data_IF_881280083846
#
_entry.id   IF_881280083846
#
_cell.length_a   1.000
_cell.length_b   1.000
_cell.length_c   1.000
_cell.angle_alpha   90.00
_cell.angle_beta   90.00
_cell.angle_gamma   90.00
#
_symmetry.space_group_name_H-M   'P 1'
#
loop_
_entity.id
_entity.type
_entity.pdbx_description
1 polymer ?
#
# COMPACT_ATOMS: atom_id res chain seq x y z
N UNK A 1 5.60 2.34 -6.91
CA UNK A 1 6.69 2.33 -6.21
C UNK A 1 6.74 1.08 -5.16
N UNK A 2 7.75 0.61 -5.04
CA UNK A 2 7.44 -0.40 -4.15
C UNK A 2 8.50 -0.72 -2.89
N UNK A 3 8.50 -0.76 -1.51
CA UNK A 3 9.23 -1.47 -0.32
C UNK A 3 10.44 -1.96 -1.23
N UNK A 4 11.71 -1.23 -1.41
CA UNK A 4 12.97 -1.92 -1.86
C UNK A 4 13.60 -3.32 -0.82
N UNK A 5 14.03 -4.06 -1.11
CA UNK A 5 14.90 -4.92 -0.03
C UNK A 5 15.57 -4.49 0.63
N UNK A 6 16.30 -3.46 0.33
CA UNK A 6 17.78 -2.52 1.41
C UNK A 6 16.83 -2.51 2.45
N UNK A 7 15.53 -1.62 2.22
CA UNK A 7 14.73 -0.58 2.99
C UNK A 7 14.41 -1.64 4.06
N UNK A 8 13.39 -2.91 3.45
CA UNK A 8 13.09 -3.66 4.46
C UNK A 8 14.19 -4.38 4.49
N UNK A 9 15.31 -4.41 4.30
CA UNK A 9 16.37 -5.33 5.49
C UNK A 9 16.52 -4.02 6.60
N UNK A 10 16.56 -3.24 6.51
CA UNK A 10 17.00 -2.11 8.00
C UNK A 10 15.93 -1.90 9.19
N UNK A 11 14.74 -1.77 8.30
CA UNK A 11 13.51 -1.57 8.71
C UNK A 11 13.34 -3.19 9.76
N UNK A 12 13.49 -4.27 8.57
CA UNK A 12 13.07 -5.21 9.62
C UNK A 12 14.32 -5.39 10.73
N UNK A 13 15.25 -4.99 10.68
CA UNK A 13 16.34 -4.83 11.93
C UNK A 13 15.87 -3.87 13.08
N UNK A 14 15.65 -2.52 12.55
CA UNK A 14 14.48 -1.89 13.76
C UNK A 14 13.73 -2.28 14.21
N UNK A 15 12.77 -3.36 13.66
CA UNK A 15 11.66 -3.78 14.05
C UNK A 15 11.64 -4.60 14.98
N UNK A 16 12.86 -5.82 14.76
CA UNK A 16 13.27 -6.86 15.38
C UNK A 16 14.08 -6.66 16.73
N UNK A 17 14.78 -5.59 17.05
CA UNK A 17 15.35 -5.16 18.28
C UNK A 17 14.16 -4.56 19.35
N UNK A 18 13.16 -4.62 18.61
CA UNK A 18 11.91 -4.30 19.97
C UNK A 18 11.22 -5.68 20.11
N UNK A 19 10.92 -5.98 18.91
CA UNK A 19 10.03 -7.31 18.68
C UNK A 19 9.86 -8.66 19.42
N UNK A 20 11.66 -9.01 19.18
CA UNK A 20 11.99 -10.25 19.62
C UNK A 20 11.87 -9.89 20.68
N UNK A 21 11.47 -11.31 21.37
CA UNK A 21 10.94 -11.27 22.62
C UNK A 21 9.45 -10.51 23.33
N UNK A 22 9.21 -9.79 23.39
CA UNK A 22 7.78 -9.08 22.83
C UNK A 22 6.55 -10.57 22.41
N UNK A 23 5.62 -9.68 23.65
CA UNK A 23 4.03 -10.83 23.02
C UNK A 23 3.12 -10.08 21.97
N UNK A 24 2.43 -10.85 21.90
CA UNK A 24 1.22 -9.71 20.83
C UNK A 24 -0.26 -9.98 22.11
N UNK A 25 0.09 -9.25 22.66
CA UNK A 25 -1.19 -8.36 23.46
C UNK A 25 -2.67 -8.37 22.70
N UNK A 26 -3.01 -7.82 21.40
CA UNK A 26 -3.92 -7.60 20.58
C UNK A 26 -3.71 -7.68 19.37
N UNK A 27 -4.69 -8.34 18.38
CA UNK A 27 -4.65 -8.43 16.88
C UNK A 27 -5.80 -7.62 16.87
N UNK A 28 -5.83 -7.00 15.52
CA UNK A 28 -7.12 -6.47 15.05
C UNK A 28 -6.87 -6.83 13.00
N UNK A 29 -7.91 -6.47 12.41
CA UNK A 29 -7.47 -6.55 10.92
C UNK A 29 -8.88 -4.96 10.34
N UNK A 30 -7.87 -4.12 10.56
CA UNK A 30 -8.59 -2.81 10.17
C UNK A 30 -9.20 -2.70 8.58
N UNK A 31 -8.17 -3.29 7.51
CA UNK A 31 -8.91 -3.51 6.48
C UNK A 31 -9.27 -4.76 6.06
N UNK A 32 -9.41 -5.46 4.86
CA UNK A 32 -8.83 -6.72 4.05
C UNK A 32 -7.24 -6.96 3.56
N UNK A 33 -6.77 -6.44 4.03
CA UNK A 33 -5.41 -6.11 3.30
C UNK A 33 -4.39 -5.88 4.83
N UNK A 34 -5.25 -5.56 6.14
CA UNK A 34 -4.41 -4.84 6.99
C UNK A 34 -4.10 -5.31 8.29
N UNK A 35 -3.41 -5.88 8.86
CA UNK A 35 -3.10 -6.52 10.36
C UNK A 35 -2.23 -5.59 11.20
N UNK A 36 -3.13 -5.33 12.38
CA UNK A 36 -2.67 -4.60 13.04
C UNK A 36 -2.35 -5.35 14.89
N UNK A 37 -1.38 -5.20 14.86
CA UNK A 37 -0.57 -5.80 15.65
C UNK A 37 -0.08 -5.05 17.31
N UNK A 38 -0.51 -5.53 18.69
CA UNK A 38 -0.35 -4.32 19.64
C UNK A 38 0.57 -5.21 20.59
N UNK A 39 2.09 -4.57 20.29
CA UNK A 39 2.82 -5.80 21.17
C UNK A 39 3.70 -5.26 22.12
N UNK A 40 4.08 -6.25 23.40
CA UNK A 40 3.91 -5.99 24.68
C UNK A 40 5.92 -6.31 24.42
N UNK A 41 6.46 -5.67 24.92
CA UNK A 41 8.56 -6.05 25.43
C UNK A 41 8.41 -4.79 26.70
N UNK A 42 9.34 -5.49 27.38
CA UNK A 42 10.12 -5.17 28.81
C UNK A 42 10.33 -3.66 28.67
N UNK A 43 10.19 -2.41 27.25
CA UNK A 43 10.24 -1.52 27.07
C UNK A 43 9.66 -0.58 26.72
N UNK A 44 8.06 -1.06 26.78
CA UNK A 44 6.72 -0.85 27.01
C UNK A 44 6.03 -1.48 25.70
N UNK A 45 5.23 -0.56 25.00
CA UNK A 45 4.05 -0.99 24.41
C UNK A 45 4.04 -0.42 22.84
N UNK A 46 4.14 -1.26 21.89
CA UNK A 46 4.34 -0.23 20.25
C UNK A 46 3.24 -1.17 19.27
N UNK A 47 2.27 -0.52 18.33
CA UNK A 47 1.75 -0.68 17.14
C UNK A 47 2.34 -1.28 15.71
N UNK A 48 2.49 -2.50 15.53
CA UNK A 48 3.06 -3.25 14.85
C UNK A 48 1.65 -3.34 13.62
N UNK A 49 1.98 -2.39 12.44
CA UNK A 49 1.29 -2.78 11.04
C UNK A 49 1.53 -3.25 10.13
N UNK A 50 0.87 -4.37 9.37
CA UNK A 50 1.30 -5.39 8.49
C UNK A 50 0.18 -4.92 7.44
N UNK A 51 0.73 -4.61 5.95
CA UNK A 51 0.11 -4.13 5.14
C UNK A 51 0.44 -4.78 3.97
N UNK A 52 -0.42 -5.93 3.09
CA UNK A 52 -0.31 -6.39 1.68
C UNK A 52 -0.99 -5.40 1.09
N UNK A 53 -1.92 -4.47 1.04
CA UNK A 53 -1.86 -3.52 -0.17
C UNK A 53 -1.03 -3.05 -1.02
N UNK A 54 -1.71 -2.85 -2.08
CA UNK A 54 -0.36 -2.93 -3.33
C UNK A 54 0.03 -1.53 -3.28
N UNK A 55 -0.27 -0.15 -2.65
CA UNK A 55 -0.47 1.00 -2.38
C UNK A 55 0.78 1.33 -1.54
N UNK A 56 0.33 0.30 -0.56
CA UNK A 56 1.58 0.22 1.32
C UNK A 56 1.47 -0.72 1.82
N UNK A 57 2.06 -1.69 1.01
CA UNK A 57 2.64 -2.74 1.43
C UNK A 57 3.67 -2.74 1.96
N UNK A 58 3.96 -2.95 3.40
CA UNK A 58 5.11 -3.16 4.20
C UNK A 58 4.71 -4.06 5.42
N UNK A 59 6.04 -3.68 6.92
CA UNK A 59 5.66 -4.01 8.22
C UNK A 59 6.48 -2.89 9.01
N UNK A 60 5.67 -1.72 9.59
CA UNK A 60 6.63 -1.24 10.24
C UNK A 60 5.69 -0.86 11.75
N UNK A 61 6.41 0.04 12.46
CA UNK A 61 5.88 0.97 13.65
C UNK A 61 4.79 1.72 13.34
N UNK A 62 3.74 2.16 13.89
CA UNK A 62 3.21 2.82 13.22
C UNK A 62 2.44 3.86 14.82
N UNK A 63 2.52 5.29 14.79
CA UNK A 63 1.77 6.21 15.73
C UNK A 63 0.28 6.30 15.31
N UNK A 64 -0.19 6.17 13.76
CA UNK A 64 -1.12 6.44 13.01
C UNK A 64 -2.12 5.34 12.40
N UNK A 65 -2.61 4.39 14.27
CA UNK A 65 -3.10 3.36 13.59
C UNK A 65 -4.43 3.55 12.68
N UNK A 66 -4.74 2.52 11.68
CA UNK A 66 -5.93 2.61 11.11
C UNK A 66 -7.06 2.54 12.52
N UNK A 67 -8.63 2.79 11.84
CA UNK A 67 -9.84 2.32 12.48
C UNK A 67 -10.11 0.97 12.25
N UNK A 68 -10.63 0.49 13.29
CA UNK A 68 -11.06 -1.14 13.43
C UNK A 68 -12.33 -1.54 13.07
N UNK A 69 -12.85 -2.17 12.53
CA UNK A 69 -14.38 -3.07 12.03
C UNK A 69 -15.31 -3.14 13.20
N UNK A 70 -16.67 -2.74 13.36
CA UNK A 70 -16.94 -2.88 14.15
C UNK A 70 -17.36 -4.64 14.22
N UNK A 71 -17.05 -5.46 13.57
CA UNK A 71 -16.68 -7.19 13.43
C UNK A 71 -15.63 -7.09 12.98
N UNK A 72 -14.73 -7.95 13.70
CA UNK A 72 -13.42 -8.54 13.04
C UNK A 72 -13.58 -9.66 12.16
N UNK A 73 -13.17 -9.52 11.11
CA UNK A 73 -12.87 -10.91 10.34
C UNK A 73 -12.57 -12.12 10.50
N UNK A 74 -12.67 -13.00 9.79
CA UNK A 74 -12.68 -14.51 9.81
C UNK A 74 -11.37 -15.13 10.25
N UNK A 75 -10.13 -13.90 9.24
CA UNK A 75 -8.83 -14.46 9.93
C UNK A 75 -8.50 -13.19 11.06
N UNK A 76 -9.09 -12.46 11.05
CA UNK A 76 -8.67 -11.54 12.55
C UNK A 76 -8.97 -12.68 13.90
N UNK A 77 -10.11 -13.48 13.93
CA UNK A 77 -10.45 -14.33 14.82
C UNK A 77 -9.75 -15.56 14.54
N UNK A 78 -9.31 -16.17 13.56
CA UNK A 78 -8.33 -17.41 13.73
C UNK A 78 -6.92 -16.74 14.35
N UNK A 79 -6.51 -15.80 13.63
CA UNK A 79 -4.98 -15.05 14.63
C UNK A 79 -5.18 -14.85 15.67
N UNK A 80 -6.06 -14.65 16.21
CA UNK A 80 -6.74 -14.68 18.20
C UNK A 80 -6.47 -15.67 18.89
N UNK A 81 -7.25 -16.75 17.78
CA UNK A 81 -7.42 -17.83 18.37
C UNK A 81 -5.75 -18.72 18.77
N UNK A 82 -5.04 -18.39 17.75
CA UNK A 82 -3.72 -19.05 17.89
C UNK A 82 -2.55 -17.96 18.28
N UNK A 83 -2.41 -17.19 17.52
CA UNK A 83 -1.36 -15.96 18.47
C UNK A 83 -1.71 -14.72 19.37
N UNK A 84 -2.49 -15.07 19.84
CA UNK A 84 -3.25 -14.11 21.76
C UNK A 84 -2.08 -14.47 22.55
N UNK A 85 -1.23 -13.33 23.02
CA UNK A 85 -0.49 -13.93 24.11
C UNK A 85 1.21 -14.69 22.97
N UNK A 86 0.73 -14.76 22.12
CA UNK A 86 1.63 -15.61 21.31
C UNK A 86 3.73 -14.68 21.46
N UNK A 87 4.73 -15.22 21.95
CA UNK A 87 5.79 -14.46 21.91
C UNK A 87 6.63 -14.39 20.70
N UNK A 88 6.99 -13.22 19.83
CA UNK A 88 7.49 -12.92 18.46
C UNK A 88 9.28 -13.65 19.08
N UNK A 89 9.55 -14.84 18.52
CA UNK A 89 10.99 -15.41 18.73
C UNK A 89 12.10 -14.82 17.13
N UNK A 90 11.81 -14.63 16.28
CA UNK A 90 12.51 -14.44 15.14
C UNK A 90 11.89 -13.06 14.27
N UNK A 91 12.43 -12.58 13.35
CA UNK A 91 12.28 -11.87 12.03
C UNK A 91 13.12 -12.24 11.16
N UNK A 92 12.86 -12.74 10.39
CA UNK A 92 14.14 -13.61 9.15
C UNK A 92 13.58 -12.71 7.56
N UNK A 93 14.51 -12.20 6.88
CA UNK A 93 14.54 -12.12 5.69
C UNK A 93 15.72 -13.18 4.77
N UNK A 94 15.51 -13.52 3.54
CA UNK A 94 16.13 -14.46 2.99
C UNK A 94 17.40 -13.02 2.02
N UNK A 95 18.38 -13.09 2.39
CA UNK A 95 19.33 -12.06 1.65
C UNK A 95 18.19 -10.63 1.84
N UNK A 96 18.16 -10.20 0.34
CA UNK A 96 17.20 -9.10 0.44
C UNK A 96 15.94 -8.92 -0.23
N UNK A 97 15.08 -10.44 -0.61
CA UNK A 97 13.85 -10.55 -0.63
C UNK A 97 13.15 -10.32 0.11
N UNK A 98 11.99 -9.23 -0.19
CA UNK A 98 11.23 -8.43 -0.49
C UNK A 98 9.83 -9.57 0.96
N UNK A 99 10.37 -10.24 1.26
CA UNK A 99 9.38 -11.70 2.42
C UNK A 99 10.02 -11.67 3.72
N UNK A 100 9.54 -11.07 4.66
CA UNK A 100 9.84 -11.29 6.61
C UNK A 100 9.23 -12.39 6.83
N UNK A 101 9.87 -13.24 7.45
CA UNK A 101 9.05 -14.34 8.49
C UNK A 101 9.11 -13.82 9.90
N UNK A 102 8.35 -13.84 10.31
CA UNK A 102 8.09 -13.78 11.72
C UNK A 102 7.95 -15.24 12.34
N UNK A 103 8.84 -15.24 12.94
CA UNK A 103 8.54 -17.01 13.78
C UNK A 103 7.97 -16.49 15.36
N UNK A 104 6.64 -17.26 15.66
CA UNK A 104 6.01 -16.87 16.58
C UNK A 104 5.97 -18.23 17.74
N UNK A 105 6.18 -18.42 18.95
CA UNK A 105 5.59 -19.58 19.83
C UNK A 105 4.48 -19.13 20.51
N UNK A 106 3.74 -19.96 20.64
CA UNK A 106 2.32 -19.67 21.86
C UNK A 106 1.98 -21.22 22.20
N UNK A 107 1.11 -20.96 22.76
CA UNK A 107 0.71 -21.97 23.98
C UNK A 107 -1.04 -22.45 23.27
N UNK A 108 -0.63 -24.11 22.96
CA UNK A 108 -2.04 -24.23 22.70
C UNK A 108 -3.25 -24.53 24.05
N UNK A 109 -4.70 -25.20 23.29
CA UNK A 109 -5.18 -25.13 24.37
C UNK A 109 -4.89 -26.24 25.42
N UNK A 110 -4.00 -27.06 25.48
CA UNK A 110 -3.59 -28.30 26.08
C UNK A 110 -2.43 -27.85 26.65
N UNK A 111 -1.92 -26.57 26.49
CA UNK A 111 -0.38 -26.38 27.16
C UNK A 111 0.72 -26.23 26.99
N UNK A 112 1.02 -26.78 25.70
CA UNK A 112 1.62 -27.50 24.70
C UNK A 112 2.03 -26.00 24.04
N UNK A 113 3.64 -26.07 24.36
CA UNK A 113 4.09 -24.71 23.02
C UNK A 113 4.15 -25.03 21.87
N UNK A 114 3.59 -23.91 21.15
CA UNK A 114 3.36 -24.87 19.54
C UNK A 114 4.19 -23.49 18.81
N UNK A 115 5.07 -23.58 17.50
CA UNK A 115 5.16 -23.06 16.93
C UNK A 115 4.41 -22.27 15.48
N UNK A 116 4.62 -21.56 14.84
CA UNK A 116 3.87 -20.69 14.01
C UNK A 116 4.56 -19.71 13.11
N UNK A 117 4.82 -19.65 12.01
CA UNK A 117 5.04 -18.66 10.91
C UNK A 117 4.12 -17.66 10.37
N UNK A 118 4.38 -16.09 10.94
CA UNK A 118 3.62 -15.34 9.89
C UNK A 118 4.45 -14.41 8.93
N UNK A 119 4.38 -14.99 7.78
CA UNK A 119 4.83 -14.62 6.40
C UNK A 119 4.09 -13.84 5.78
N UNK A 120 5.12 -12.76 5.71
CA UNK A 120 4.90 -11.28 4.82
C UNK A 120 5.29 -10.90 3.49
N UNK A 121 4.81 -11.16 2.67
CA UNK A 121 5.44 -10.73 1.26
C UNK A 121 4.95 -9.44 0.71
N UNK A 122 5.47 -8.78 0.29
CA UNK A 122 5.84 -7.45 -0.19
C UNK A 122 6.30 -7.32 -1.94
N UNK A 123 5.23 -7.95 -2.36
CA UNK A 123 5.24 -7.62 -4.28
C UNK A 123 4.43 -7.07 -4.81
N UNK A 124 3.62 -5.69 -4.31
CA UNK A 124 2.90 -4.81 -4.77
C UNK A 124 1.62 -5.36 -4.80
N UNK A 125 0.70 -5.80 -5.70
CA UNK A 125 -0.84 -6.33 -5.77
C UNK A 125 -0.56 -7.64 -5.58
N UNK A 126 0.72 -8.63 -5.67
CA UNK A 126 0.91 -9.75 -5.13
C UNK A 126 1.38 -9.67 -3.55
N UNK A 127 1.19 -8.98 -2.91
CA UNK A 127 1.77 -8.57 -1.41
C UNK A 127 0.40 -9.61 -0.32
N UNK A 128 1.08 -10.19 0.20
CA UNK A 128 -0.03 -11.27 1.00
C UNK A 128 0.94 -11.76 2.79
N UNK A 129 -0.24 -11.91 3.06
CA UNK A 129 0.00 -11.86 4.80
C UNK A 129 -0.54 -13.49 5.33
N UNK A 130 0.45 -14.26 5.22
CA UNK A 130 0.29 -15.64 5.26
C UNK A 130 0.47 -16.41 6.47
N UNK A 131 -0.16 -17.30 7.07
CA UNK A 131 -0.21 -17.89 8.57
C UNK A 131 0.10 -19.33 8.44
N UNK A 132 1.07 -19.39 8.91
CA UNK A 132 1.85 -21.27 8.50
C UNK A 132 1.64 -21.43 10.00
N UNK A 133 1.83 -23.12 9.85
CA UNK A 133 1.94 -23.70 11.49
C UNK A 133 3.06 -23.92 11.45
N UNK A 134 3.52 -24.81 12.17
CA UNK A 134 4.90 -25.62 12.62
C UNK A 134 5.56 -26.79 11.67
N UNK A 135 4.42 -27.00 10.95
CA UNK A 135 5.48 -27.82 10.18
C UNK A 135 4.94 -27.82 8.49
N UNK A 136 5.14 -26.10 8.11
CA UNK A 136 4.69 -25.53 7.43
C UNK A 136 3.94 -25.74 6.22
N UNK A 137 2.34 -25.98 7.05
CA UNK A 137 1.38 -25.89 6.16
C UNK A 137 0.46 -24.77 6.62
N UNK A 138 -0.04 -24.05 5.55
CA UNK A 138 -0.99 -22.58 5.45
C UNK A 138 -2.04 -22.80 5.95
N UNK A 139 -2.16 -22.29 7.00
CA UNK A 139 -3.74 -22.56 7.96
C UNK A 139 -4.56 -21.21 7.44
N UNK A 140 -3.87 -20.17 7.10
CA UNK A 140 -4.85 -18.95 6.49
C UNK A 140 -4.08 -17.81 5.56
N UNK A 141 -4.37 -16.55 5.02
CA UNK A 141 -3.86 -16.31 4.51
C UNK A 141 -5.18 -14.70 4.02
N UNK A 142 -4.13 -13.59 4.08
CA UNK A 142 -5.17 -12.55 3.93
C UNK A 142 -6.03 -12.57 1.96
N UNK A 143 -4.89 -13.39 1.39
CA UNK A 143 -5.29 -12.95 -0.48
C UNK A 143 -5.02 -14.21 -0.34
N UNK A 144 -5.98 -15.45 -0.73
CA UNK A 144 -6.28 -16.79 -0.89
C UNK A 144 -6.33 -16.79 -2.58
N UNK A 145 -4.92 -17.76 -3.31
CA UNK A 145 -4.41 -17.93 -4.44
C UNK A 145 -4.82 -19.22 -4.75
N UNK A 146 -5.82 -19.65 -5.40
CA UNK A 146 -6.17 -20.92 -6.03
C UNK A 146 -5.66 -21.00 -7.09
N UNK A 147 -5.34 -22.07 -8.01
CA UNK A 147 -4.60 -22.48 -9.57
C UNK A 147 -5.38 -21.57 -10.51
N UNK A 148 -6.83 -21.00 -10.31
CA UNK A 148 -7.20 -20.38 -11.60
C UNK A 148 -6.63 -18.61 -11.32
N UNK A 149 -5.89 -18.20 -10.02
CA UNK A 149 -5.56 -17.33 -10.14
C UNK A 149 -4.13 -17.25 -10.34
N UNK A 150 -3.00 -18.76 -9.89
CA UNK A 150 -1.68 -18.38 -10.65
C UNK A 150 -1.37 -19.66 -10.92
N UNK A 151 -0.63 -19.96 -11.57
CA UNK A 151 -0.06 -20.82 -12.27
C UNK A 151 1.63 -20.88 -11.67
N UNK A 152 2.00 -20.34 -10.75
CA UNK A 152 2.83 -20.31 -10.26
C UNK A 152 3.09 -20.73 -8.89
N UNK A 153 2.18 -20.74 -8.40
CA UNK A 153 1.93 -21.37 -6.85
C UNK A 153 0.14 -21.24 -6.28
N UNK A 154 0.00 -22.25 -5.38
CA UNK A 154 -0.77 -21.89 -4.55
C UNK A 154 -0.58 -21.25 -3.31
N UNK A 155 -1.76 -20.68 -2.58
CA UNK A 155 -1.93 -19.99 -1.50
C UNK A 155 -3.36 -20.26 -1.15
N UNK A 156 -3.32 -21.68 -0.51
CA UNK A 156 -4.46 -21.95 0.02
C UNK A 156 -4.15 -22.74 1.77
N UNK A 157 -5.42 -22.60 2.69
CA UNK A 157 -5.70 -23.49 3.59
C UNK A 157 -5.14 -24.53 3.72
N UNK A 158 -4.27 -25.61 3.80
CA UNK A 158 -4.29 -26.87 4.14
C UNK A 158 -3.05 -27.18 2.96
N UNK A 159 -2.37 -26.40 2.52
CA UNK A 159 -1.46 -26.72 1.39
C UNK A 159 0.07 -26.15 1.72
N UNK A 160 1.10 -26.75 1.72
CA UNK A 160 2.27 -26.23 2.20
C UNK A 160 2.56 -24.96 1.46
N UNK A 161 3.44 -24.25 2.42
CA UNK A 161 4.14 -23.11 1.61
C UNK A 161 4.86 -22.92 0.96
N UNK A 162 5.17 -23.01 -0.25
CA UNK A 162 5.70 -22.42 -1.01
C UNK A 162 6.36 -20.85 -1.20
N UNK A 163 7.78 -21.08 -1.41
CA UNK A 163 8.35 -18.95 -1.59
C UNK A 163 8.03 -18.44 -3.01
N UNK A 164 8.15 -17.25 -2.99
CA UNK A 164 7.84 -17.23 -4.90
C UNK A 164 9.24 -17.28 -5.11
N UNK A 165 9.50 -17.41 -6.69
CA UNK A 165 10.48 -18.07 -7.11
C UNK A 165 11.89 -17.24 -6.90
N UNK A 166 12.90 -17.48 -6.55
CA UNK A 166 13.91 -16.74 -6.65
C UNK A 166 14.41 -15.83 -7.56
N UNK A 167 15.21 -14.83 -7.41
CA UNK A 167 15.81 -13.95 -8.68
C UNK A 167 17.71 -14.24 -8.40
N UNK A 168 17.81 -14.21 -9.75
CA UNK A 168 19.05 -14.33 -9.79
C UNK A 168 20.06 -13.09 -9.91
N UNK A 169 19.98 -12.36 -8.56
CA UNK A 169 20.31 -10.93 -8.93
C UNK A 169 21.43 -11.07 -7.53
N UNK A 170 22.47 -10.07 -7.82
CA UNK A 170 23.33 -10.50 -6.41
C UNK A 170 23.12 -9.50 -5.38
N UNK A 171 23.50 -9.74 -4.23
CA UNK A 171 23.25 -9.15 -2.96
C UNK A 171 24.28 -7.86 -2.46
N UNK A 172 23.99 -6.97 -2.60
CA UNK A 172 24.76 -5.67 -2.73
C UNK A 172 25.32 -5.69 -1.36
N UNK A 173 24.93 -5.83 -0.30
CA UNK A 173 25.33 -6.14 1.02
C UNK A 173 26.41 -7.62 1.14
N UNK A 174 26.43 -8.37 0.26
CA UNK A 174 27.75 -9.58 0.50
C UNK A 174 28.76 -9.85 -0.50
N UNK A 175 28.41 -9.30 -1.99
CA UNK A 175 29.13 -9.02 -2.52
C UNK A 175 30.44 -8.25 -3.14
N UNK A 176 30.94 -7.73 -3.49
CA UNK A 176 32.40 -6.65 -3.83
C UNK A 176 31.35 -5.79 -4.86
N UNK A 177 31.57 -4.67 -5.11
CA UNK A 177 31.47 -3.53 -6.31
C UNK A 177 31.50 -3.99 -7.35
N UNK A 178 32.85 -4.61 -7.79
CA UNK A 178 33.31 -5.24 -9.06
C UNK A 178 32.46 -5.72 -9.93
N UNK A 179 32.31 -7.40 -8.81
CA UNK A 179 31.57 -8.32 -8.93
C UNK A 179 29.87 -7.58 -9.90
N UNK A 180 29.09 -6.26 -9.20
CA UNK A 180 27.85 -5.70 -9.53
C UNK A 180 28.38 -5.12 -10.41
N UNK A 181 29.77 -4.07 -11.16
CA UNK A 181 30.09 -3.65 -12.09
C UNK A 181 30.43 -4.64 -13.47
N UNK A 182 30.94 -6.05 -13.27
CA UNK A 182 31.06 -6.83 -14.01
C UNK A 182 29.91 -7.56 -14.43
N UNK A 183 28.89 -8.08 -13.40
CA UNK A 183 27.16 -8.11 -13.84
C UNK A 183 26.82 -7.02 -14.72
N UNK A 184 26.85 -5.68 -14.76
CA UNK A 184 26.25 -4.53 -15.20
C UNK A 184 27.23 -4.56 -16.40
N UNK A 185 28.00 -4.66 -16.68
CA UNK A 185 28.69 -4.57 -17.99
C UNK A 185 28.43 -5.25 -19.39
N UNK A 186 27.78 -6.80 -18.54
CA UNK A 186 27.40 -7.65 -19.90
C UNK A 186 25.76 -7.00 -20.19
N UNK A 187 25.70 -6.49 -19.27
CA UNK A 187 23.71 -5.76 -19.55
C UNK A 187 23.89 -4.82 -21.55
N UNK A 188 23.41 -5.03 -22.46
CA UNK A 188 23.04 -3.72 -23.08
C UNK A 188 21.73 -2.59 -23.08
N UNK A 189 21.55 -2.56 -21.52
CA UNK A 189 19.98 -2.36 -21.04
C UNK A 189 21.08 -0.70 -20.74
N UNK A 190 19.71 0.62 -20.64
CA UNK A 190 19.68 1.69 -19.93
C UNK A 190 20.46 1.41 -18.61
N UNK A 191 21.22 2.07 -18.16
CA UNK A 191 22.37 2.17 -16.88
C UNK A 191 21.33 1.67 -15.50
N UNK A 192 20.20 2.20 -15.53
CA UNK A 192 19.07 2.28 -14.02
C UNK A 192 18.91 1.08 -14.27
N UNK A 193 18.39 0.62 -15.57
CA UNK A 193 18.07 -0.96 -15.49
C UNK A 193 18.68 -1.72 -15.47
N UNK A 194 20.00 -1.70 -15.94
CA UNK A 194 21.32 -2.91 -16.04
C UNK A 194 21.37 -3.00 -14.49
N UNK A 195 21.36 -1.62 -14.04
CA UNK A 195 21.62 -2.38 -12.49
C UNK A 195 20.42 -2.31 -11.39
N UNK A 196 19.23 -2.29 -12.06
CA UNK A 196 17.93 -2.85 -10.98
C UNK A 196 18.01 -4.55 -11.86
N UNK A 197 18.56 -5.01 -12.96
CA UNK A 197 18.32 -6.32 -13.84
C UNK A 197 19.39 -7.11 -12.73
N UNK A 198 21.14 -6.52 -12.65
CA UNK A 198 21.69 -6.93 -11.58
C UNK A 198 21.41 -7.38 -10.09
N UNK A 199 21.28 -6.29 -9.74
CA UNK A 199 21.39 -5.76 -8.02
C UNK A 199 20.13 -6.19 -7.50
N UNK A 200 19.74 -7.52 -6.29
CA UNK A 200 18.78 -7.29 -5.63
C UNK A 200 18.45 -6.80 -4.66
N UNK A 201 17.06 -6.14 -4.47
CA UNK A 201 16.38 -5.39 -3.32
C UNK A 201 16.71 -3.78 -3.69
N UNK A 202 16.79 -3.82 -4.97
CA UNK A 202 17.00 -2.05 -5.25
C UNK A 202 15.30 -2.08 -5.63
N UNK A 203 15.52 -0.14 -5.47
CA UNK A 203 14.45 0.32 -6.03
C UNK A 203 14.59 1.02 -7.19
N UNK A 204 13.72 1.49 -7.99
CA UNK A 204 13.86 2.63 -9.33
C UNK A 204 14.58 3.97 -8.60
N UNK A 205 14.16 4.38 -7.23
CA UNK A 205 14.77 5.60 -7.35
C UNK A 205 16.62 5.36 -7.13
N UNK A 206 16.85 4.56 -6.23
CA UNK A 206 18.18 3.91 -6.50
C UNK A 206 19.15 4.06 -7.49
N UNK A 207 18.22 3.00 -8.72
CA UNK A 207 18.67 2.73 -9.85
C UNK A 207 18.86 4.05 -10.74
N UNK A 208 18.00 5.17 -10.65
CA UNK A 208 18.33 6.48 -11.24
C UNK A 208 19.15 7.33 -10.56
N UNK A 209 19.41 6.93 -9.33
CA UNK A 209 20.96 7.60 -8.70
C UNK A 209 22.20 7.08 -9.46
N UNK A 210 22.17 5.64 -9.48
CA UNK A 210 22.84 5.28 -10.09
C UNK A 210 23.53 5.52 -11.43
N UNK A 211 22.57 6.17 -12.44
CA UNK A 211 22.33 6.26 -13.64
C UNK A 211 23.14 7.82 -13.66
N UNK A 212 22.47 8.49 -12.35
CA UNK A 212 22.89 9.84 -12.67
C UNK A 212 24.54 10.43 -11.74
N UNK A 213 24.81 8.98 -12.03
CA UNK A 213 26.87 9.12 -11.60
C UNK A 213 26.78 8.66 -10.07
N UNK A 214 26.00 8.53 -9.53
CA UNK A 214 26.18 7.69 -7.96
C UNK A 214 26.88 6.85 -8.12
N UNK A 215 28.26 6.14 -7.37
CA UNK A 215 29.07 4.63 -7.78
C UNK A 215 28.44 3.79 -7.08
N UNK A 216 28.71 2.55 -7.58
CA UNK A 216 28.19 1.12 -6.51
C UNK A 216 28.54 1.29 -5.24
N UNK A 217 29.86 2.10 -5.29
CA UNK A 217 30.55 1.65 -4.12
C UNK A 217 29.90 2.63 -2.69
N UNK A 218 29.54 3.86 -4.00
CA UNK A 218 28.94 4.82 -3.02
C UNK A 218 27.16 4.46 -2.30
N UNK A 219 26.71 3.49 -3.20
CA UNK A 219 25.66 3.18 -3.08
C UNK A 219 25.47 2.03 -1.98
N UNK A 220 26.46 1.22 -2.35
CA UNK A 220 26.44 0.51 -1.24
C UNK A 220 27.17 0.70 0.83
N UNK A 221 28.05 2.25 0.37
CA UNK A 221 28.42 2.89 1.36
C UNK A 221 26.80 2.56 2.39
N UNK A 222 25.80 4.10 1.44
CA UNK A 222 24.78 4.17 1.73
C UNK A 222 23.88 2.89 2.57
N UNK A 223 24.02 1.79 1.81
CA UNK A 223 23.02 0.47 2.35
C UNK A 223 23.67 -0.15 3.62
N UNK A 224 25.01 0.34 4.09
CA UNK A 224 25.69 -0.15 4.94
C UNK A 224 25.75 0.63 6.47
N UNK A 225 25.50 1.99 5.95
CA UNK A 225 25.01 3.23 7.11
C UNK A 225 23.89 4.01 6.41
N UNK A 226 22.98 3.47 6.05
CA UNK A 226 21.45 3.85 6.19
C UNK A 226 21.04 5.53 6.24
N UNK A 227 20.57 6.23 6.05
CA UNK A 227 19.51 7.59 6.12
C UNK A 227 18.37 7.43 5.43
N UNK A 228 17.25 7.08 6.37
CA UNK A 228 15.74 7.09 5.66
C UNK A 228 15.41 8.25 5.50
N UNK A 229 15.22 8.43 4.54
CA UNK A 229 14.44 9.79 3.70
C UNK A 229 13.16 9.65 3.07
N UNK A 230 12.35 10.61 2.45
CA UNK A 230 11.23 10.83 1.62
C UNK A 230 11.29 12.07 1.29
N UNK A 231 10.85 11.72 -0.03
CA UNK A 231 11.38 12.71 -1.29
C UNK A 231 9.66 13.26 -1.41
N UNK A 232 9.40 14.68 -1.29
CA UNK A 232 8.18 15.15 -0.98
C UNK A 232 8.34 16.28 -2.31
N UNK A 233 7.33 16.16 -2.76
CA UNK A 233 6.96 17.73 -3.71
C UNK A 233 5.56 18.11 -3.02
N UNK A 234 4.58 18.22 -4.13
CA UNK A 234 3.12 19.02 -3.22
C UNK A 234 2.55 17.68 -2.36
N UNK A 235 3.24 16.37 -2.01
CA UNK A 235 3.03 15.39 -1.68
C UNK A 235 3.90 14.72 -1.47
N UNK A 236 4.40 13.27 -0.38
CA UNK A 236 5.26 12.22 -0.43
C UNK A 236 5.14 11.68 -1.97
N UNK A 237 6.28 11.88 -2.47
CA UNK A 237 6.49 11.14 -3.73
C UNK A 237 7.20 9.88 -3.82
N UNK A 238 8.27 9.44 -2.54
CA UNK A 238 9.12 8.51 -2.63
C UNK A 238 10.14 7.94 -1.81
N UNK A 239 10.61 7.36 -1.31
CA UNK A 239 11.33 7.15 -0.13
C UNK A 239 12.59 5.92 -0.41
N UNK A 240 13.31 6.20 0.09
CA UNK A 240 14.96 5.41 0.26
C UNK A 240 15.46 5.61 1.36
N UNK A 241 16.56 4.86 1.46
CA UNK A 241 17.53 4.47 2.49
C UNK A 241 19.20 5.37 2.44
N UNK A 242 18.71 6.63 1.48
CA UNK A 242 19.88 6.82 0.65
C UNK A 242 20.00 8.81 0.56
N UNK A 243 20.51 9.42 0.54
CA UNK A 243 20.29 10.53 -0.19
C UNK A 243 19.86 10.17 -1.26
N UNK A 244 19.14 11.22 -2.03
CA UNK A 244 18.59 11.63 -3.19
C UNK A 244 19.21 12.89 -3.80
N UNK A 245 19.25 12.94 -5.24
CA UNK A 245 20.06 13.99 -5.88
C UNK A 245 18.90 14.01 -7.16
N UNK A 246 18.55 13.75 -7.76
CA UNK A 246 17.71 13.26 -9.08
C UNK A 246 16.97 14.33 -9.10
N UNK A 247 16.30 14.65 -8.45
CA UNK A 247 15.11 16.01 -8.00
C UNK A 247 15.24 17.38 -7.79
N UNK A 248 16.91 17.59 -7.56
CA UNK A 248 17.74 18.55 -6.67
C UNK A 248 16.49 19.69 -6.65
N UNK A 249 16.08 20.73 -7.03
CA UNK A 249 14.95 21.90 -5.97
C UNK A 249 13.94 21.99 -5.87
N UNK A 250 13.46 20.14 -7.22
CA UNK A 250 12.16 20.31 -7.27
C UNK A 250 10.89 19.48 -6.17
N UNK A 251 12.31 19.22 -5.47
CA UNK A 251 11.31 17.99 -4.37
C UNK A 251 12.23 18.52 -2.69
N UNK A 252 11.92 18.56 -2.14
CA UNK A 252 12.15 18.26 -0.82
C UNK A 252 12.24 17.31 -0.10
N UNK A 253 13.84 16.74 0.47
CA UNK A 253 14.51 15.48 1.31
C UNK A 253 14.35 15.99 2.50
N UNK A 254 13.30 15.09 3.19
CA UNK A 254 13.35 14.63 4.44
C UNK A 254 13.45 13.48 5.13
N UNK A 255 14.71 13.83 6.29
CA UNK A 255 15.59 12.99 6.73
C UNK A 255 14.53 12.31 8.14
N UNK A 256 14.56 11.18 8.55
CA UNK A 256 13.90 10.72 9.78
C UNK A 256 14.92 9.84 10.39
N UNK A 257 14.57 9.86 11.79
CA UNK A 257 15.56 9.20 12.87
C UNK A 257 15.33 7.60 12.48
N UNK A 258 14.20 7.21 12.25
CA UNK A 258 13.98 5.64 12.23
C UNK A 258 13.19 4.91 10.35
N UNK A 259 13.32 4.08 10.36
CA UNK A 259 12.33 3.38 8.93
C UNK A 259 11.46 3.18 9.03
N UNK A 260 10.57 3.15 10.75
CA UNK A 260 8.97 2.80 10.97
C UNK A 260 8.56 4.52 10.56
N UNK A 261 9.64 5.52 10.89
CA UNK A 261 8.66 6.76 11.08
C UNK A 261 8.66 7.43 9.51
N UNK A 262 9.80 7.03 8.64
CA UNK A 262 9.72 7.37 7.29
C UNK A 262 8.49 6.47 6.71
N UNK A 263 7.83 5.56 7.01
CA UNK A 263 6.93 4.79 6.23
C UNK A 263 5.40 5.28 6.73
N UNK A 264 5.68 5.27 8.27
CA UNK A 264 4.23 6.13 8.50
C UNK A 264 4.15 7.20 8.36
N UNK A 265 4.91 7.90 8.25
CA UNK A 265 4.93 9.53 7.34
C UNK A 265 4.53 9.43 6.29
N UNK A 266 5.42 8.73 5.35
CA UNK A 266 4.79 8.38 3.49
C UNK A 266 3.85 8.34 3.52
N UNK A 267 3.08 6.33 4.16
CA UNK A 267 1.54 6.20 3.80
C UNK A 267 0.87 7.04 4.42
N UNK A 268 0.86 7.55 5.96
CA UNK A 268 -0.71 8.39 6.19
C UNK A 268 -0.52 9.48 5.25
N UNK A 269 0.52 10.20 5.21
CA UNK A 269 0.15 11.19 4.11
C UNK A 269 -0.44 11.16 3.03
N UNK A 270 -0.47 10.30 1.90
CA UNK A 270 -0.61 9.84 1.17
C UNK A 270 -1.95 9.26 1.17
N UNK A 271 -2.27 8.69 2.31
CA UNK A 271 -3.78 8.23 2.31
C UNK A 271 -4.74 9.31 2.79
N UNK A 272 -4.00 10.23 3.67
CA UNK A 272 -4.72 11.71 3.52
C UNK A 272 -5.20 12.06 2.71
N UNK A 273 -4.58 12.59 1.86
CA UNK A 273 -4.20 13.14 0.62
C UNK A 273 -5.53 12.36 -0.35
N UNK A 274 -5.07 11.70 -0.30
CA UNK A 274 -6.16 10.59 -1.59
C UNK A 274 -7.60 10.88 -0.92
N UNK A 275 -7.66 10.45 0.38
CA UNK A 275 -9.19 10.47 1.11
C UNK A 275 -9.86 12.33 0.76
N UNK A 276 -8.82 12.84 0.94
CA UNK A 276 -9.26 14.60 0.95
C UNK A 276 -9.91 14.82 -0.75
N UNK A 277 -8.88 14.20 -1.69
CA UNK A 277 -9.21 14.12 -3.36
C UNK A 277 -10.36 13.82 -3.70
N UNK A 278 -10.39 12.45 -3.04
CA UNK A 278 -11.65 11.58 -3.07
C UNK A 278 -12.80 12.35 -2.64
N UNK A 279 -13.09 12.87 -1.42
CA UNK A 279 -14.13 13.31 -0.58
C UNK A 279 -14.36 14.94 -1.97
N UNK A 280 -13.45 15.54 -1.77
CA UNK A 280 -13.41 16.27 -3.01
C UNK A 280 -14.53 16.63 -4.36
N UNK A 281 -13.80 15.51 -4.71
CA UNK A 281 -13.94 15.03 -6.10
C UNK A 281 -15.46 14.35 -6.24
N UNK A 282 -15.99 13.98 -5.18
CA UNK A 282 -17.46 13.72 -4.93
C UNK A 282 -18.30 14.53 -4.88
N UNK A 283 -17.98 15.65 -3.96
CA UNK A 283 -18.37 17.10 -3.87
C UNK A 283 -18.36 18.03 -5.16
N UNK A 284 -17.55 17.67 -5.81
CA UNK A 284 -17.83 18.92 -7.15
C UNK A 284 -18.61 17.86 -7.88
N UNK A 285 -18.31 16.45 -8.05
CA UNK A 285 -19.40 16.13 -8.76
C UNK A 285 -20.76 16.21 -8.41
N UNK A 286 -21.17 16.45 -7.45
CA UNK A 286 -22.72 16.60 -6.62
C UNK A 286 -22.77 18.03 -7.22
N UNK A 287 -22.28 19.23 -7.00
CA UNK A 287 -22.03 20.52 -7.29
C UNK A 287 -22.37 21.09 -8.49
N UNK A 288 -21.45 20.48 -9.67
CA UNK A 288 -21.87 20.43 -11.05
C UNK A 288 -23.03 19.97 -11.32
N UNK A 289 -23.54 18.88 -11.44
CA UNK A 289 -24.72 17.68 -11.02
C UNK A 289 -25.95 18.82 -10.74
N UNK A 290 -26.15 19.39 -9.98
CA UNK A 290 -26.75 20.84 -9.22
C UNK A 290 -27.16 22.05 -10.42
N UNK A 291 -25.42 22.23 -9.87
CA UNK A 291 -25.64 23.32 -11.14
C UNK A 291 -26.63 22.97 -12.81
N UNK A 292 -26.17 22.23 -13.22
CA UNK A 292 -26.31 21.39 -14.36
C UNK A 292 -27.78 21.47 -14.49
N UNK A 293 -28.40 20.59 -13.42
CA UNK A 293 -29.94 20.62 -13.40
C UNK A 293 -30.68 22.42 -13.28
N UNK A 294 -30.10 23.27 -12.34
CA UNK A 294 -30.81 24.37 -12.22
C UNK A 294 -30.23 25.37 -13.72
N UNK A 295 -29.33 25.28 -14.01
CA UNK A 295 -29.65 25.79 -15.73
C UNK A 295 -30.26 25.26 -16.94
N UNK A 296 -30.38 23.82 -16.63
CA UNK A 296 -31.59 23.34 -17.40
C UNK A 296 -33.17 23.56 -17.07
N UNK A 297 -33.09 23.67 -16.22
CA UNK A 297 -34.42 24.16 -14.89
C UNK A 297 -34.89 25.55 -15.49
N UNK A 298 -33.53 26.53 -15.43
CA UNK A 298 -33.79 28.30 -16.05
C UNK A 298 -34.00 28.22 -17.56
N UNK A 299 -33.36 27.65 -18.47
CA UNK A 299 -33.61 27.13 -19.88
C UNK A 299 -34.62 26.77 -20.16
N UNK A 300 -35.44 26.15 -19.55
CA UNK A 300 -36.61 25.59 -20.12
C UNK A 300 -37.28 26.25 -19.38
N UNK A 301 -37.66 27.11 -18.37
CA UNK A 301 -38.46 28.18 -17.96
C UNK A 301 -38.42 28.97 -18.46
N UNK A 302 -37.58 29.70 -19.39
CA UNK A 302 -37.29 30.84 -20.42
C UNK A 302 -37.84 30.33 -21.73
N UNK A 303 -37.85 29.21 -22.04
CA UNK A 303 -38.54 28.50 -23.44
C UNK A 303 -40.07 28.59 -22.78
N UNK A 304 -40.39 28.03 -22.01
CA UNK A 304 -41.75 28.24 -21.55
C UNK A 304 -42.42 29.34 -21.24
N UNK A 305 -41.48 30.87 -20.90
CA UNK A 305 -42.15 32.22 -20.99
C UNK A 305 -41.82 32.61 -22.26
N UNK A 306 -41.10 32.59 -22.86
CA UNK A 306 -41.07 32.60 -24.89
C UNK A 306 -42.50 32.32 -25.39
N UNK A 307 -42.60 30.95 -25.29
CA UNK A 307 -43.83 30.12 -25.63
C UNK A 307 -45.16 30.44 -25.30
N UNK A 308 -45.28 31.42 -24.08
CA UNK A 308 -46.57 32.00 -23.34
C UNK A 308 -46.70 32.95 -23.97
N UNK A 309 -45.51 34.21 -24.64
CA UNK A 309 -45.21 35.22 -25.23
C UNK A 309 -47.00 35.59 -25.78
N UNK A 310 -46.99 34.42 -26.80
CA UNK A 310 -48.38 34.78 -27.36
C UNK A 310 -49.86 34.22 -26.95
N UNK A 311 -49.82 34.22 -25.85
CA UNK A 311 -50.93 33.42 -25.26
C UNK A 311 -51.87 34.28 -25.36
N UNK A 312 -51.91 35.55 -25.37
CA UNK A 312 -52.79 36.98 -25.20
C UNK A 312 -53.22 36.70 -26.50
N UNK A 313 -52.61 36.98 -27.49
CA UNK A 313 -53.33 37.08 -29.13
C UNK A 313 -53.86 35.52 -29.20
N UNK A 314 -53.46 34.33 -28.60
CA UNK A 314 -54.18 33.23 -28.94
C UNK A 314 -55.61 33.41 -28.01
N UNK A 315 -55.75 34.13 -26.76
CA UNK A 315 -57.04 34.38 -25.84
C UNK A 315 -58.18 35.15 -26.81
N UNK A 316 -57.26 36.22 -27.94
CA UNK A 316 -58.07 36.80 -28.60
C UNK A 316 -58.40 35.83 -29.90
N UNK A 317 -57.89 35.37 -30.44
CA UNK A 317 -58.41 34.44 -31.50
C UNK A 317 -59.60 33.60 -30.74
N UNK A 318 -58.85 32.66 -29.57
CA UNK A 318 -60.18 31.97 -28.92
C UNK A 318 -61.31 32.69 -28.80
N UNK A 319 -61.79 33.72 -28.16
CA UNK A 319 -63.15 34.40 -27.79
C UNK A 319 -63.30 35.13 -29.43
N UNK A 320 -62.81 35.42 -30.34
CA UNK A 320 -63.80 35.56 -31.66
C UNK A 320 -64.00 34.21 -32.31
N UNK A 321 -62.78 33.09 -31.92
CA UNK A 321 -64.02 31.86 -32.42
C UNK A 321 -65.05 31.99 -32.03
N UNK A 322 -65.31 31.67 -30.07
CA UNK A 322 -66.12 31.61 -29.79
C UNK A 322 -67.35 32.82 -30.05
N UNK A 323 -66.73 34.27 -30.86
CA UNK A 323 -67.95 34.65 -30.67
C UNK A 323 -69.08 34.51 -31.85
N UNK A 324 -68.07 34.09 -32.84
CA UNK A 324 -68.59 33.90 -34.27
C UNK A 324 -68.82 32.47 -34.90
N UNK A 325 -69.21 31.00 -33.37
CA UNK A 325 -69.26 30.18 -33.07
C UNK A 325 -70.48 30.02 -34.23
N UNK A 326 -71.57 30.30 -34.60
CA UNK A 326 -72.57 30.14 -34.95
C UNK A 326 -72.61 30.78 -36.80
N UNK A 327 -71.35 32.30 -37.11
CA UNK A 327 -71.23 31.72 -38.52
C UNK A 327 -70.32 31.25 -39.14
N UNK A 328 -70.06 30.13 -38.02
CA UNK A 328 -68.78 29.24 -38.84
C UNK A 328 -69.05 27.69 -38.92
N UNK A 329 -70.73 28.00 -39.17
CA UNK A 329 -71.59 27.06 -39.40
C UNK A 329 -71.86 26.84 -41.00
N UNK A 330 -70.39 26.18 -41.37
CA UNK A 330 -70.89 25.41 -42.92
C UNK A 330 -69.23 24.60 -43.22
#
# INVERSE_FOLDING_TARGET
MALDGIFLYHLKNEVSAFAVGARIEKIHQPSKEELLFSLRSREGAKKLLLSCRADTAGIYFTDYPPENPSKPPMLCMLLRKHLSGAKILSLEQDGLERIIRIKLQAVNELGDLVGFTLVVEIMGRYSNIILVDGNGIIMDALKRVDEGKSHVRTVMPGEPYAAPPAQDKLNLLEVSPDQIKARISLSHRAPAKAFQDAVMGVSPIVCREYENGVSVEKIREYALSPHPVAVITDKPIDFTFMPVTQYGDLAEIRAFDTFSQTLDYFYHERVTIDRIRQRSGELFKTISTLQERAVRKALNRQKELEDCADKEEYKIFGDLITAEQYALKK
#
